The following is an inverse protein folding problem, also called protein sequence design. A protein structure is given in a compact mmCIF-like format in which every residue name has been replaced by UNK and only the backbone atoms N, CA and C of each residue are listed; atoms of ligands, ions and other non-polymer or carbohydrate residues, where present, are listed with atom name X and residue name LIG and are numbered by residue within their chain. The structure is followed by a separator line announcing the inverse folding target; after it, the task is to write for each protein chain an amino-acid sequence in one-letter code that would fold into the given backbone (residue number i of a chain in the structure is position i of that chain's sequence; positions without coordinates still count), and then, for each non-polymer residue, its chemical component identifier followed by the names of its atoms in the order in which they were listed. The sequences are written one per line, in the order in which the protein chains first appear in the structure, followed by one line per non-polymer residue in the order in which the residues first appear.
data_IF_503800968773
#
_entry.id   IF_503800968773
#
_cell.length_a   1.000
_cell.length_b   1.000
_cell.length_c   1.000
_cell.angle_alpha   90.00
_cell.angle_beta   90.00
_cell.angle_gamma   90.00
#
_symmetry.space_group_name_H-M   'P 1'
#
loop_
_entity.id
_entity.type
_entity.pdbx_description
1 polymer ?
#
# COMPACT_ATOMS: atom_id res chain seq x y z
N UNK A 1 21.05 13.40 22.84
CA UNK A 1 21.15 12.12 22.13
C UNK A 1 20.16 11.65 20.88
N UNK A 2 19.20 11.75 21.46
CA UNK A 2 17.67 11.47 20.20
C UNK A 2 17.82 12.26 18.87
N UNK A 3 18.18 13.31 18.84
CA UNK A 3 18.39 14.25 17.74
C UNK A 3 19.49 13.69 17.01
N UNK A 4 20.43 12.88 17.37
CA UNK A 4 21.71 12.34 16.63
C UNK A 4 21.10 11.01 16.07
N UNK A 5 20.47 9.83 16.79
CA UNK A 5 19.82 8.88 16.32
C UNK A 5 19.10 9.03 15.48
N UNK A 6 17.85 9.98 15.36
CA UNK A 6 17.25 10.61 14.40
C UNK A 6 17.73 10.92 13.01
N UNK A 7 19.14 11.74 13.05
CA UNK A 7 19.57 12.60 11.81
C UNK A 7 20.29 10.94 11.20
N UNK A 8 20.82 10.17 11.79
CA UNK A 8 21.88 8.69 11.32
C UNK A 8 20.59 7.72 10.72
N UNK A 9 19.57 7.68 11.23
CA UNK A 9 18.50 7.22 10.50
C UNK A 9 17.28 7.62 9.10
N UNK A 10 17.82 8.76 9.69
CA UNK A 10 17.18 10.03 8.64
C UNK A 10 18.78 10.05 7.27
N UNK A 11 19.70 9.72 7.45
CA UNK A 11 20.77 10.11 6.62
C UNK A 11 20.21 8.47 5.82
N UNK A 12 20.97 7.14 6.95
CA UNK A 12 20.88 6.10 5.97
C UNK A 12 19.71 5.65 5.07
N UNK A 13 18.18 6.52 5.42
CA UNK A 13 17.16 6.20 4.60
C UNK A 13 17.40 6.50 3.19
N UNK A 14 18.02 7.82 3.61
CA UNK A 14 18.03 8.81 2.55
C UNK A 14 19.54 8.49 1.51
N UNK A 15 20.05 7.38 1.90
CA UNK A 15 21.49 6.93 1.24
C UNK A 15 20.86 5.92 0.54
N UNK A 16 19.93 5.01 0.98
CA UNK A 16 19.54 3.82 0.65
C UNK A 16 18.65 3.72 -0.65
N UNK A 17 17.86 5.16 -0.35
CA UNK A 17 16.67 5.75 -1.17
C UNK A 17 17.26 6.31 -2.59
N UNK A 18 18.18 6.93 -2.14
CA UNK A 18 18.59 7.57 -3.51
C UNK A 18 19.57 6.59 -4.48
N UNK A 19 20.20 5.72 -3.55
CA UNK A 19 20.52 4.54 -4.13
C UNK A 19 19.61 3.43 -5.05
N UNK A 20 18.69 3.32 -4.62
CA UNK A 20 17.73 2.25 -4.94
C UNK A 20 16.67 2.79 -6.17
N UNK A 21 16.54 4.57 -6.33
CA UNK A 21 15.92 5.13 -6.83
C UNK A 21 16.87 5.45 -8.54
N UNK A 22 17.88 5.03 -8.11
CA UNK A 22 18.71 4.93 -9.19
C UNK A 22 18.87 3.54 -9.96
N UNK A 23 18.53 2.39 -9.02
CA UNK A 23 18.46 0.87 -9.78
C UNK A 23 16.95 0.57 -9.59
N UNK A 24 15.91 1.83 -9.76
CA UNK A 24 14.62 1.59 -9.98
C UNK A 24 14.55 1.46 -11.23
N UNK A 25 13.25 0.77 -11.50
CA UNK A 25 13.35 -0.25 -13.33
C UNK A 25 12.54 0.82 -13.88
N UNK A 26 13.46 1.30 -14.89
CA UNK A 26 12.80 2.08 -15.74
C UNK A 26 11.74 1.60 -16.68
N UNK A 27 10.54 1.63 -17.00
CA UNK A 27 9.45 1.55 -17.73
C UNK A 27 9.63 1.87 -18.90
N UNK A 28 9.89 0.60 -20.20
CA UNK A 28 9.59 1.19 -21.43
C UNK A 28 8.51 1.31 -21.89
N UNK A 29 7.38 2.01 -21.64
CA UNK A 29 6.39 2.03 -22.51
C UNK A 29 5.69 2.51 -24.21
N UNK A 30 5.18 1.27 -24.28
CA UNK A 30 4.68 1.12 -25.21
C UNK A 30 3.45 1.81 -25.78
N UNK A 31 3.72 2.17 -27.18
CA UNK A 31 1.85 2.55 -27.91
C UNK A 31 1.20 1.31 -28.32
N UNK A 32 0.28 1.32 -27.82
CA UNK A 32 -0.92 0.57 -28.68
C UNK A 32 -2.05 1.28 -28.98
N UNK A 33 -2.41 0.85 -30.63
CA UNK A 33 -2.80 1.63 -31.42
C UNK A 33 -4.56 1.41 -30.71
N UNK A 34 -5.36 2.13 -31.00
CA UNK A 34 -6.92 2.01 -31.24
C UNK A 34 -7.51 1.89 -29.86
N UNK A 35 -6.64 2.18 -28.52
CA UNK A 35 -7.22 1.50 -27.01
C UNK A 35 -7.67 3.01 -26.69
N UNK A 36 -9.08 2.94 -25.76
CA UNK A 36 -10.21 3.12 -25.27
C UNK A 36 -9.78 3.79 -23.59
N UNK A 37 -10.43 4.27 -22.65
CA UNK A 37 -10.37 4.30 -21.17
C UNK A 37 -10.88 2.99 -21.17
N UNK A 38 -12.50 2.90 -21.53
CA UNK A 38 -13.20 1.81 -22.02
C UNK A 38 -12.71 0.36 -21.82
N UNK A 39 -11.63 0.09 -23.03
CA UNK A 39 -11.03 -1.04 -23.34
C UNK A 39 -9.65 -1.49 -22.09
N UNK A 40 -9.41 0.17 -21.74
CA UNK A 40 -8.79 -0.40 -20.33
C UNK A 40 -8.53 -0.91 -18.89
N UNK A 41 -10.25 -0.63 -18.50
CA UNK A 41 -10.94 -0.69 -17.57
C UNK A 41 -11.45 -2.32 -17.80
N UNK A 42 -11.69 -2.87 -19.13
CA UNK A 42 -11.88 -4.13 -19.12
C UNK A 42 -11.19 -4.79 -19.15
N UNK A 43 -9.69 -4.36 -19.45
CA UNK A 43 -8.82 -5.33 -19.42
C UNK A 43 -8.12 -5.34 -18.14
N UNK A 44 -8.23 -4.71 -17.21
CA UNK A 44 -8.07 -4.48 -15.48
C UNK A 44 -8.70 -5.38 -15.32
N UNK A 45 -10.21 -5.86 -15.52
CA UNK A 45 -10.78 -6.28 -15.12
C UNK A 45 -10.49 -8.41 -15.31
N UNK A 46 -9.92 -8.10 -16.42
CA UNK A 46 -9.66 -9.69 -16.66
C UNK A 46 -7.83 -10.01 -17.37
N UNK A 47 -7.26 -9.25 -16.99
CA UNK A 47 -5.75 -9.24 -16.97
C UNK A 47 -4.91 -8.62 -16.24
N UNK A 48 -3.86 -9.25 -15.25
CA UNK A 48 -3.00 -9.26 -14.16
C UNK A 48 -2.35 -8.39 -14.35
N UNK A 49 -1.32 -7.74 -15.82
CA UNK A 49 -0.11 -7.93 -16.39
C UNK A 49 -0.15 -6.23 -15.49
N UNK A 50 0.63 -5.87 -14.49
CA UNK A 50 0.87 -4.01 -14.68
C UNK A 50 1.42 -3.58 -15.81
N UNK A 51 2.80 -3.83 -16.38
CA UNK A 51 3.13 -3.49 -17.90
C UNK A 51 2.47 -3.40 -18.82
N UNK A 52 1.01 -4.17 -19.26
CA UNK A 52 0.66 -4.07 -20.47
C UNK A 52 -0.39 -3.19 -19.80
N UNK A 53 -1.40 -3.03 -18.75
CA UNK A 53 -2.20 -2.10 -18.62
C UNK A 53 -1.34 -0.48 -18.65
N UNK A 54 -0.26 -0.21 -18.01
CA UNK A 54 0.49 0.52 -18.35
C UNK A 54 0.83 1.25 -19.26
N UNK A 55 1.22 -0.06 -21.01
CA UNK A 55 0.97 0.69 -22.07
C UNK A 55 -0.35 1.36 -22.52
N UNK A 56 -1.23 0.55 -22.38
CA UNK A 56 -2.99 1.05 -22.77
C UNK A 56 -2.58 2.19 -21.99
N UNK A 57 -2.83 2.63 -20.90
CA UNK A 57 -3.10 3.98 -20.37
C UNK A 57 -2.31 4.83 -20.74
N UNK A 58 -1.05 4.56 -20.75
CA UNK A 58 -0.11 5.78 -21.69
C UNK A 58 -0.33 6.17 -23.35
N UNK A 59 -1.35 4.87 -23.47
CA UNK A 59 -1.72 5.33 -25.38
C UNK A 59 -3.17 6.11 -25.39
N UNK A 60 -3.79 6.37 -24.04
CA UNK A 60 -4.92 6.90 -23.96
C UNK A 60 -4.61 8.22 -23.56
N UNK A 61 -3.56 8.50 -22.45
CA UNK A 61 -3.30 9.67 -22.41
C UNK A 61 -2.82 10.17 -24.00
N UNK A 62 -1.74 9.73 -24.51
CA UNK A 62 -1.34 10.02 -25.67
C UNK A 62 -2.00 10.40 -26.98
N UNK A 63 -3.58 10.17 -27.12
CA UNK A 63 -4.31 10.25 -28.32
C UNK A 63 -5.76 11.03 -27.98
N UNK A 64 -6.39 10.91 -26.51
CA UNK A 64 -7.40 11.27 -26.22
C UNK A 64 -7.43 12.84 -25.24
N UNK A 65 -6.88 13.52 -26.73
CA UNK A 65 -6.84 15.44 -26.36
C UNK A 65 -8.47 15.68 -26.23
N UNK A 66 -8.99 14.95 -26.60
CA UNK A 66 -11.00 15.77 -26.81
C UNK A 66 -11.55 15.35 -25.39
N UNK A 67 -11.62 14.59 -24.79
CA UNK A 67 -12.27 14.40 -23.26
C UNK A 67 -10.79 14.82 -22.49
N UNK A 68 -11.03 15.81 -21.73
CA UNK A 68 -10.36 16.33 -20.12
C UNK A 68 -10.07 15.31 -19.63
N UNK A 69 -11.51 14.40 -18.79
CA UNK A 69 -12.02 13.69 -18.23
C UNK A 69 -11.17 12.05 -18.45
N UNK A 70 -11.17 11.81 -19.59
CA UNK A 70 -10.60 10.95 -19.50
C UNK A 70 -9.50 10.67 -19.65
N UNK A 71 -8.53 11.79 -20.06
CA UNK A 71 -7.22 12.36 -20.39
C UNK A 71 -6.87 12.06 -19.02
N UNK A 72 -7.20 12.53 -17.84
CA UNK A 72 -6.89 12.93 -16.60
C UNK A 72 -6.90 11.18 -15.68
N UNK A 73 -8.11 10.42 -15.90
CA UNK A 73 -8.39 9.64 -15.56
C UNK A 73 -7.63 8.33 -16.14
N UNK A 74 -6.94 8.53 -17.17
CA UNK A 74 -5.63 7.36 -17.86
C UNK A 74 -4.68 7.93 -17.02
N UNK A 75 -4.34 9.38 -16.82
CA UNK A 75 -3.05 9.69 -16.70
C UNK A 75 -3.06 9.17 -15.01
N UNK A 76 -3.73 9.04 -13.97
CA UNK A 76 -4.20 8.80 -12.82
C UNK A 76 -3.89 7.05 -12.64
N UNK A 77 -4.69 6.50 -13.54
CA UNK A 77 -4.56 5.03 -13.78
C UNK A 77 -3.04 4.59 -14.29
N UNK A 78 -2.41 5.27 -14.94
CA UNK A 78 -1.25 5.35 -15.73
C UNK A 78 -0.19 5.09 -14.68
N UNK A 79 -0.27 6.08 -13.93
CA UNK A 79 0.19 6.40 -12.34
C UNK A 79 0.21 5.09 -11.65
N UNK A 80 -0.92 5.24 -11.24
CA UNK A 80 -0.68 3.62 -10.53
C UNK A 80 0.01 2.16 -11.11
N UNK A 81 -0.24 2.21 -12.29
CA UNK A 81 0.49 1.22 -12.58
C UNK A 81 2.17 1.36 -12.70
N UNK A 82 2.84 2.60 -12.88
CA UNK A 82 4.15 2.70 -12.98
C UNK A 82 4.81 3.13 -11.27
N UNK A 83 3.96 3.11 -10.28
CA UNK A 83 4.01 3.04 -9.21
C UNK A 83 4.18 1.27 -8.99
N UNK A 84 3.12 0.61 -8.98
CA UNK A 84 3.17 -0.87 -9.25
C UNK A 84 4.36 -1.13 -9.74
N UNK A 85 4.74 -0.87 -10.79
CA UNK A 85 6.26 -1.30 -11.40
C UNK A 85 7.14 -0.68 -10.57
N UNK A 86 7.03 0.29 -9.78
CA UNK A 86 8.45 1.09 -8.91
C UNK A 86 8.91 2.25 -9.47
N UNK A 87 8.47 2.02 -11.04
CA UNK A 87 8.94 3.63 -11.74
C UNK A 87 8.29 4.88 -10.89
N UNK A 88 9.05 5.48 -10.10
CA UNK A 88 8.51 6.61 -9.42
C UNK A 88 8.26 7.69 -10.10
N UNK A 89 9.62 7.62 -10.76
CA UNK A 89 10.12 9.01 -11.32
C UNK A 89 8.81 9.78 -12.55
N UNK A 90 9.02 8.39 -13.46
CA UNK A 90 7.92 8.33 -14.51
C UNK A 90 6.12 8.90 -13.97
N UNK A 91 6.20 8.25 -13.03
CA UNK A 91 4.35 8.69 -11.91
C UNK A 91 4.12 10.22 -11.87
N UNK A 92 5.71 10.21 -11.30
CA UNK A 92 5.60 11.64 -10.50
C UNK A 92 5.23 12.38 -11.89
N UNK A 93 6.48 12.03 -13.17
CA UNK A 93 6.15 13.33 -14.23
C UNK A 93 4.96 13.33 -14.74
N UNK A 94 4.06 12.05 -15.20
CA UNK A 94 3.15 12.26 -15.68
C UNK A 94 2.69 13.01 -14.79
N UNK A 95 2.13 12.49 -13.87
CA UNK A 95 0.81 13.18 -12.23
C UNK A 95 0.65 14.74 -12.78
N UNK A 96 2.68 15.37 -12.61
CA UNK A 96 2.76 16.61 -12.52
C UNK A 96 2.41 17.71 -13.94
N UNK A 97 2.51 16.88 -15.24
CA UNK A 97 2.41 17.34 -16.39
C UNK A 97 1.22 17.36 -16.58
N UNK A 98 0.62 15.92 -16.63
CA UNK A 98 -0.66 15.89 -17.81
C UNK A 98 -2.06 16.31 -16.85
N UNK A 99 -1.98 16.08 -15.39
CA UNK A 99 -2.96 16.33 -14.54
C UNK A 99 -3.33 18.07 -15.08
N UNK A 100 -2.49 18.97 -14.48
CA UNK A 100 -2.83 20.29 -14.51
C UNK A 100 -3.35 20.90 -16.07
N UNK A 101 -2.90 20.22 -17.08
CA UNK A 101 -3.23 20.17 -18.72
C UNK A 101 -4.34 20.23 -18.64
N UNK A 102 -5.20 19.26 -18.46
CA UNK A 102 -6.59 19.11 -18.80
C UNK A 102 -7.72 19.59 -17.68
N UNK A 103 -6.95 20.17 -16.72
CA UNK A 103 -7.93 20.50 -15.41
C UNK A 103 -8.92 21.59 -16.07
N UNK A 104 -8.33 22.26 -16.87
CA UNK A 104 -9.49 23.93 -17.52
C UNK A 104 -10.78 23.55 -18.34
N UNK A 105 -10.89 21.95 -18.60
CA UNK A 105 -11.59 21.61 -19.42
C UNK A 105 -12.59 20.66 -18.67
N UNK A 106 -12.62 20.84 -17.28
CA UNK A 106 -13.39 20.05 -16.64
C UNK A 106 -13.88 20.78 -15.45
N UNK A 107 -15.24 20.31 -14.94
CA UNK A 107 -16.34 21.37 -14.07
C UNK A 107 -15.41 21.73 -12.42
N UNK A 108 -15.88 22.81 -11.72
CA UNK A 108 -15.20 23.21 -11.10
C UNK A 108 -15.21 22.76 -9.49
N UNK A 109 -16.30 21.82 -9.20
CA UNK A 109 -15.61 20.86 -8.94
C UNK A 109 -15.04 19.42 -8.60
N UNK A 110 -15.56 19.15 -9.92
CA UNK A 110 -14.77 17.45 -10.74
C UNK A 110 -13.19 18.09 -10.88
N UNK A 111 -13.03 19.27 -10.81
CA UNK A 111 -11.31 19.72 -10.88
C UNK A 111 -11.03 19.03 -9.28
N UNK A 112 -11.68 19.65 -8.37
CA UNK A 112 -10.94 19.26 -6.96
C UNK A 112 -11.16 17.63 -6.88
N UNK A 113 -11.83 16.84 -7.03
CA UNK A 113 -11.96 15.55 -6.88
C UNK A 113 -10.42 14.98 -7.41
N UNK A 114 -10.22 15.54 -9.17
CA UNK A 114 -8.99 15.22 -9.61
C UNK A 114 -7.44 15.75 -9.21
N UNK A 115 -7.39 16.81 -8.01
CA UNK A 115 -6.66 17.30 -7.52
C UNK A 115 -6.66 16.51 -6.27
N UNK A 116 -7.63 15.76 -6.23
CA UNK A 116 -7.42 15.28 -4.46
C UNK A 116 -7.16 13.63 -5.12
N UNK A 117 -7.22 13.01 -6.45
CA UNK A 117 -6.73 11.98 -6.77
C UNK A 117 -5.04 12.19 -6.79
N UNK A 118 -4.70 13.38 -7.31
CA UNK A 118 -3.45 13.89 -8.00
C UNK A 118 -2.54 13.55 -6.69
N UNK A 119 -2.65 14.15 -5.40
CA UNK A 119 -2.00 14.34 -4.58
C UNK A 119 -2.40 12.64 -3.63
N UNK A 120 -3.29 12.21 -3.76
CA UNK A 120 -3.35 10.68 -3.33
C UNK A 120 -2.10 9.93 -3.62
N UNK A 121 -2.22 9.65 -4.94
CA UNK A 121 -0.88 9.37 -5.89
C UNK A 121 0.46 9.52 -5.61
N UNK A 122 0.53 11.30 -5.64
CA UNK A 122 1.70 11.45 -4.72
C UNK A 122 2.29 10.69 -3.32
N UNK A 123 1.05 11.02 -2.52
CA UNK A 123 0.82 10.11 -1.09
C UNK A 123 1.59 8.49 -1.29
N UNK A 124 1.15 7.92 -2.12
CA UNK A 124 1.46 6.62 -2.33
C UNK A 124 2.68 6.23 -2.51
N UNK A 125 3.67 7.44 -3.61
CA UNK A 125 4.66 7.67 -3.88
C UNK A 125 5.51 7.36 -2.83
N UNK A 126 5.32 8.51 -2.07
CA UNK A 126 5.83 8.95 -0.74
C UNK A 126 5.88 7.45 0.15
N UNK A 127 4.69 6.68 0.52
CA UNK A 127 5.27 5.77 1.08
C UNK A 127 5.77 4.87 0.53
N UNK A 128 6.19 4.66 -0.93
CA UNK A 128 7.18 3.77 -1.08
C UNK A 128 8.87 4.05 -1.15
N UNK A 129 8.53 5.29 -0.82
CA UNK A 129 9.89 5.87 -1.11
C UNK A 129 9.89 6.35 0.60
N UNK A 130 9.66 5.61 2.06
CA UNK A 130 9.39 6.18 2.93
C UNK A 130 9.24 7.14 3.70
N UNK A 131 9.05 8.27 2.83
CA UNK A 131 8.78 9.68 3.11
C UNK A 131 7.28 9.74 3.74
N UNK A 132 7.27 9.58 4.95
CA UNK A 132 5.81 9.83 5.94
C UNK A 132 5.27 10.87 5.91
N UNK A 133 6.30 11.74 6.26
CA UNK A 133 6.01 13.04 6.55
C UNK A 133 5.72 13.90 5.08
N UNK A 134 6.15 13.56 3.97
CA UNK A 134 5.68 13.72 2.65
C UNK A 134 4.29 13.33 2.18
N UNK A 135 4.17 12.23 2.49
CA UNK A 135 2.74 11.54 2.43
C UNK A 135 1.49 12.13 3.08
N UNK A 136 2.21 12.29 4.91
CA UNK A 136 0.98 13.11 5.02
C UNK A 136 0.99 14.66 4.51
N UNK A 137 1.48 15.89 4.52
CA UNK A 137 1.56 16.40 3.43
C UNK A 137 0.53 16.01 2.37
N UNK A 138 1.00 15.68 1.51
CA UNK A 138 0.13 15.05 0.57
C UNK A 138 -1.56 14.72 0.49
N UNK A 139 -1.42 13.94 1.65
CA UNK A 139 -2.97 13.37 2.27
C UNK A 139 -3.53 14.81 2.73
N UNK A 140 -2.88 15.35 3.53
CA UNK A 140 -3.71 16.21 4.01
C UNK A 140 -4.26 17.64 2.75
N UNK A 141 -3.48 17.47 1.55
CA UNK A 141 -3.63 18.25 0.47
C UNK A 141 -4.71 17.81 -0.10
N UNK A 142 -4.96 16.41 -0.42
CA UNK A 142 -6.16 15.38 -1.20
C UNK A 142 -7.30 15.84 -0.04
N UNK A 143 -7.71 15.94 1.04
CA UNK A 143 -8.35 16.06 1.79
C UNK A 143 -9.00 17.79 2.04
N UNK A 144 -8.12 17.95 1.89
CA UNK A 144 -8.46 19.88 1.38
C UNK A 144 -8.87 20.34 0.22
N UNK A 145 -8.30 19.37 -0.81
CA UNK A 145 -9.50 19.31 -1.92
C UNK A 145 -11.31 19.01 -2.34
N UNK A 146 -10.73 17.92 -1.72
CA UNK A 146 -12.47 16.92 -0.95
C UNK A 146 -13.05 17.94 -0.24
N UNK A 147 -12.56 18.74 0.98
CA UNK A 147 -13.51 19.80 1.53
C UNK A 147 -13.76 21.06 0.80
N UNK A 148 -13.36 21.16 -0.36
CA UNK A 148 -14.10 22.33 -1.37
C UNK A 148 -15.11 21.59 -2.09
N UNK A 149 -15.60 19.99 -2.33
CA UNK A 149 -16.74 19.55 -2.67
C UNK A 149 -17.52 19.46 -1.77
N UNK A 150 -18.74 20.36 -1.68
CA UNK A 150 -20.16 19.87 -1.20
C UNK A 150 -20.52 18.69 -0.65
N UNK A 151 -20.68 18.26 0.16
CA UNK A 151 -20.85 16.65 0.98
C UNK A 151 -21.97 16.21 0.40
N UNK A 152 -23.26 17.14 0.07
CA UNK A 152 -24.37 16.57 -1.07
C UNK A 152 -24.00 16.64 -2.41
N UNK A 153 -22.94 16.67 -2.96
CA UNK A 153 -22.13 16.64 -4.54
C UNK A 153 -21.38 15.05 -4.24
N UNK A 154 -21.30 14.72 -2.99
CA UNK A 154 -20.52 13.54 -2.98
C UNK A 154 -21.00 12.17 -3.83
N UNK A 155 -20.22 11.68 -4.85
CA UNK A 155 -20.40 9.99 -4.84
C UNK A 155 -19.65 9.23 -4.37
N UNK A 156 -19.49 8.17 -5.47
CA UNK A 156 -19.10 6.91 -4.60
C UNK A 156 -17.87 6.79 -4.42
N UNK A 157 -17.24 7.82 -5.53
CA UNK A 157 -15.76 8.30 -6.20
C UNK A 157 -15.19 9.03 -4.74
N UNK A 158 -15.73 10.23 -4.49
CA UNK A 158 -15.54 10.84 -3.25
C UNK A 158 -15.16 9.96 -2.38
N UNK A 159 -16.02 9.34 -2.00
CA UNK A 159 -16.55 8.54 -0.60
C UNK A 159 -15.55 7.44 -0.28
N UNK A 160 -14.85 6.58 -1.87
CA UNK A 160 -14.01 6.02 -1.80
C UNK A 160 -12.82 6.38 -1.48
N UNK A 161 -12.20 7.65 -2.37
CA UNK A 161 -10.96 8.64 -2.09
C UNK A 161 -11.01 8.87 -0.56
N UNK A 162 -11.58 9.43 0.13
CA UNK A 162 -12.01 9.82 1.41
C UNK A 162 -11.68 8.14 2.55
N UNK A 163 -11.89 7.43 2.44
CA UNK A 163 -11.68 6.28 2.65
C UNK A 163 -10.29 6.19 3.02
N UNK A 164 -10.07 5.53 1.50
CA UNK A 164 -8.36 5.79 0.89
C UNK A 164 -7.57 6.55 1.68
N UNK A 165 -7.80 7.91 1.85
CA UNK A 165 -7.07 8.98 2.16
C UNK A 165 -7.07 8.87 3.94
N UNK A 166 -7.86 8.15 4.46
CA UNK A 166 -7.68 7.71 5.73
C UNK A 166 -6.98 6.64 5.72
N UNK A 167 -7.49 5.67 5.41
CA UNK A 167 -6.28 4.48 5.38
C UNK A 167 -4.86 4.89 5.30
N UNK A 168 -4.77 5.27 4.08
CA UNK A 168 -2.95 5.97 4.13
C UNK A 168 -2.42 6.58 5.17
N UNK A 169 -3.01 7.78 5.77
CA UNK A 169 -2.88 8.47 7.19
C UNK A 169 -2.29 7.30 8.16
N UNK A 170 -3.62 6.63 8.14
CA UNK A 170 -3.25 5.46 9.51
C UNK A 170 -1.78 4.87 9.18
N UNK A 171 -1.43 4.50 7.98
CA UNK A 171 -0.46 4.13 7.71
C UNK A 171 0.86 4.58 7.57
N UNK A 172 0.91 5.71 7.57
CA UNK A 172 1.85 7.06 7.39
C UNK A 172 2.39 7.14 8.78
N UNK A 173 1.57 7.30 9.96
CA UNK A 173 1.41 7.17 11.06
C UNK A 173 2.19 6.59 11.62
N UNK A 174 1.54 4.71 11.39
CA UNK A 174 2.42 3.60 11.62
C UNK A 174 3.91 3.53 11.41
N UNK A 175 3.96 4.38 9.97
CA UNK A 175 5.35 4.28 9.47
C UNK A 175 6.34 5.25 10.38
N UNK A 176 6.00 6.31 10.88
CA UNK A 176 6.52 7.60 11.70
C UNK A 176 6.87 6.69 12.70
N UNK A 177 6.36 5.72 13.77
CA UNK A 177 6.36 5.33 14.89
C UNK A 177 7.16 4.48 14.97
N UNK A 178 7.00 3.47 13.19
CA UNK A 178 8.44 2.47 13.08
C UNK A 178 9.97 3.16 12.70
N UNK A 179 9.95 4.16 12.18
CA UNK A 179 11.65 4.71 11.99
C UNK A 179 11.74 5.03 13.34
N UNK A 180 10.93 5.23 14.86
CA UNK A 180 11.82 5.81 15.92
C UNK A 180 11.79 7.18 16.00
N UNK A 181 10.68 7.65 15.26
CA UNK A 181 10.49 9.56 15.72
C UNK A 181 9.83 9.77 16.70
N UNK A 182 8.92 9.07 17.49
CA UNK A 182 8.48 9.33 18.55
C UNK A 182 7.38 7.64 18.77
N UNK A 183 8.84 6.67 19.68
CA UNK A 183 7.87 5.81 20.00
C UNK A 183 6.43 6.12 20.95
N UNK A 184 5.33 5.53 20.46
CA UNK A 184 4.23 5.39 21.05
C UNK A 184 2.88 6.42 20.41
N UNK A 185 3.80 7.77 20.08
CA UNK A 185 3.07 8.82 20.29
C UNK A 185 1.85 8.75 19.08
N UNK A 186 2.46 8.00 17.46
CA UNK A 186 2.05 8.08 15.99
C UNK A 186 1.05 7.01 16.49
N UNK A 187 1.34 5.79 17.10
CA UNK A 187 0.21 4.88 16.92
C UNK A 187 -0.96 4.98 17.26
N UNK A 188 -1.01 5.74 17.87
CA UNK A 188 -2.90 6.28 18.54
C UNK A 188 -3.42 7.19 17.10
N UNK A 189 -2.29 7.78 16.79
CA UNK A 189 -2.87 8.69 15.76
C UNK A 189 -3.38 7.67 14.54
N UNK A 190 -2.61 6.25 13.65
CA UNK A 190 -2.53 5.47 13.25
C UNK A 190 -3.82 4.59 13.69
N UNK A 191 -4.18 4.38 14.98
CA UNK A 191 -5.45 3.89 15.21
C UNK A 191 -6.73 4.62 15.30
N UNK A 192 -6.81 6.05 15.46
CA UNK A 192 -7.52 6.37 15.37
C UNK A 192 -8.20 6.92 13.87
N UNK A 193 -7.29 6.72 12.61
CA UNK A 193 -7.40 6.96 11.51
C UNK A 193 -7.97 5.20 11.14
N UNK A 194 -7.93 4.38 11.25
CA UNK A 194 -8.01 3.16 10.60
C UNK A 194 -9.15 2.92 11.50
N UNK A 195 -9.96 3.44 12.77
CA UNK A 195 -11.20 2.94 13.11
C UNK A 195 -12.28 4.36 12.76
N UNK A 196 -11.62 5.16 11.96
CA UNK A 196 -12.38 6.26 11.14
C UNK A 196 -12.87 5.84 10.03
N UNK A 197 -12.11 4.67 9.14
CA UNK A 197 -11.95 4.16 8.00
C UNK A 197 -13.12 2.80 7.87
N UNK A 198 -13.22 2.28 9.50
CA UNK A 198 -13.81 1.09 9.27
C UNK A 198 -15.38 1.96 9.77
N UNK A 199 -15.49 2.89 10.02
CA UNK A 199 -17.33 3.47 10.43
C UNK A 199 -17.79 3.32 8.70
N UNK A 200 -16.91 3.94 7.83
CA UNK A 200 -17.30 3.71 6.67
C UNK A 200 -17.82 2.37 6.09
N UNK A 201 -17.00 1.56 6.32
CA UNK A 201 -16.81 -0.12 6.02
C UNK A 201 -18.23 -0.94 6.43
N UNK A 202 -18.76 -0.16 8.40
CA UNK A 202 -19.67 -0.96 8.61
C UNK A 202 -20.89 -0.08 8.10
N UNK A 203 -21.30 1.67 7.60
CA UNK A 203 -21.94 2.27 6.89
C UNK A 203 -22.33 1.41 5.36
N UNK A 204 -21.32 0.84 4.56
CA UNK A 204 -21.64 0.38 3.37
C UNK A 204 -21.92 -1.35 4.07
N UNK A 205 -21.71 -2.11 4.94
CA UNK A 205 -22.47 -3.42 4.94
C UNK A 205 -23.86 -3.09 5.84
N UNK A 206 -24.03 -2.34 6.21
CA UNK A 206 -25.52 -1.75 6.38
C UNK A 206 -26.60 -1.50 5.39
N UNK A 207 -25.92 -0.22 4.52
CA UNK A 207 -26.58 -0.15 2.92
C UNK A 207 -26.41 -1.26 2.35
N UNK A 208 -26.33 -2.60 2.57
CA UNK A 208 -26.33 -4.09 1.26
C UNK A 208 -25.21 -4.09 0.41
N UNK A 209 -24.06 -3.04 0.61
CA UNK A 209 -22.90 -2.60 0.34
C UNK A 209 -21.60 -3.32 -0.24
N UNK A 210 -21.48 -4.22 1.30
CA UNK A 210 -20.09 -4.95 2.30
C UNK A 210 -19.13 -4.82 1.01
N UNK A 211 -17.78 -4.33 1.67
CA UNK A 211 -16.29 -4.70 1.18
C UNK A 211 -15.60 -5.38 2.03
N UNK A 212 -15.68 -6.71 2.25
CA UNK A 212 -14.87 -6.99 3.70
C UNK A 212 -13.49 -7.28 3.28
N UNK A 213 -13.28 -7.32 1.88
CA UNK A 213 -11.63 -6.88 1.67
C UNK A 213 -10.43 -6.19 2.17
N UNK A 214 -11.49 -4.44 2.06
CA UNK A 214 -11.20 -3.36 2.72
C UNK A 214 -11.53 -3.13 4.25
N UNK A 215 -12.51 -3.90 4.54
CA UNK A 215 -12.94 -3.85 5.73
C UNK A 215 -11.85 -4.79 6.83
N UNK A 216 -11.34 -6.11 5.86
CA UNK A 216 -9.96 -6.56 6.85
C UNK A 216 -8.93 -6.13 6.63
N UNK A 217 -8.50 -5.37 5.64
CA UNK A 217 -7.40 -4.98 5.16
C UNK A 217 -7.09 -3.83 6.67
N UNK A 218 -8.46 -3.13 6.95
CA UNK A 218 -8.22 -2.23 8.32
C UNK A 218 -7.93 -2.80 9.19
N UNK A 219 -8.82 -3.73 10.21
CA UNK A 219 -7.84 -4.71 10.81
C UNK A 219 -7.13 -5.39 10.76
N UNK A 220 -6.27 -5.93 10.15
CA UNK A 220 -4.92 -6.04 9.98
C UNK A 220 -4.29 -5.08 9.94
N UNK A 221 -4.09 -3.58 9.47
CA UNK A 221 -3.57 -2.31 10.18
C UNK A 221 -3.92 -2.29 11.67
N UNK A 222 -5.13 -2.24 12.06
CA UNK A 222 -5.05 -2.53 13.84
C UNK A 222 -4.46 -3.47 14.76
N UNK A 223 -4.52 -4.64 13.83
CA UNK A 223 -3.74 -5.46 15.01
C UNK A 223 -2.05 -5.23 14.67
N UNK A 224 -1.83 -4.65 13.61
CA UNK A 224 -0.31 -4.17 13.58
C UNK A 224 -0.01 -3.04 14.63
N UNK A 225 -0.77 -2.16 14.71
CA UNK A 225 -1.02 -0.95 15.58
C UNK A 225 -0.93 -1.63 17.27
N UNK A 226 -1.52 -2.62 17.79
CA UNK A 226 -1.92 -3.05 18.73
C UNK A 226 -0.75 -3.97 19.06
N UNK A 227 0.15 -4.63 18.09
CA UNK A 227 1.12 -5.21 18.28
C UNK A 227 2.43 -4.74 18.78
N UNK A 228 2.63 -3.10 18.33
CA UNK A 228 3.47 -2.43 18.61
C UNK A 228 2.98 -1.56 20.05
N UNK A 229 2.03 -1.37 20.24
CA UNK A 229 1.37 -1.44 21.52
C UNK A 229 1.68 -2.41 22.74
N UNK A 230 2.05 -3.50 22.42
CA UNK A 230 2.03 -4.80 23.36
C UNK A 230 0.79 -5.25 23.90
N UNK A 231 -0.45 -4.66 22.99
CA UNK A 231 -1.54 -5.37 23.39
C UNK A 231 -1.81 -6.46 22.91
N UNK A 232 -1.36 -7.58 22.87
CA UNK A 232 -1.63 -8.77 22.44
C UNK A 232 -3.01 -9.36 21.86
N UNK A 233 -3.72 -9.44 23.29
CA UNK A 233 -5.07 -9.61 22.73
C UNK A 233 -6.38 -8.83 22.13
N UNK A 234 -5.65 -7.47 22.18
CA UNK A 234 -6.60 -6.87 21.68
C UNK A 234 -6.24 -6.90 19.74
N UNK A 235 -4.46 -7.21 19.73
CA UNK A 235 -4.30 -7.71 18.30
C UNK A 235 -4.35 -8.83 17.49
N UNK A 236 -4.56 -9.89 18.71
CA UNK A 236 -5.14 -10.99 18.15
C UNK A 236 -6.51 -11.06 17.52
N UNK A 237 -7.37 -10.21 18.58
CA UNK A 237 -8.96 -10.33 18.28
C UNK A 237 -8.74 -9.82 17.30
N UNK A 238 -8.58 -8.58 16.32
CA UNK A 238 -8.12 -7.54 14.93
C UNK A 238 -7.83 -8.87 14.00
N UNK A 239 -6.95 -9.60 14.31
CA UNK A 239 -6.45 -10.54 13.47
C UNK A 239 -7.39 -11.35 13.08
N UNK A 240 -7.74 -11.88 13.72
CA UNK A 240 -8.96 -12.79 13.55
C UNK A 240 -10.18 -12.61 13.27
N UNK A 241 -10.53 -11.11 13.16
CA UNK A 241 -11.66 -10.90 12.64
C UNK A 241 -11.45 -10.62 10.72
N UNK A 242 -9.97 -10.00 11.08
CA UNK A 242 -9.26 -10.05 9.43
C UNK A 242 -9.49 -11.37 8.57
N UNK A 243 -9.11 -11.84 9.29
CA UNK A 243 -9.31 -13.32 8.86
C UNK A 243 -10.22 -13.65 8.25
N UNK A 244 -11.92 -13.63 9.28
CA UNK A 244 -13.02 -13.86 8.90
C UNK A 244 -13.30 -13.03 7.46
N UNK A 245 -12.94 -11.86 7.61
CA UNK A 245 -13.04 -10.95 6.25
C UNK A 245 -12.70 -11.19 5.02
N UNK A 246 -11.29 -11.44 5.41
CA UNK A 246 -10.80 -12.04 3.84
C UNK A 246 -11.35 -13.43 3.42
N UNK A 247 -11.49 -14.57 4.68
CA UNK A 247 -12.06 -16.06 4.00
C UNK A 247 -13.92 -15.35 3.49
N UNK A 248 -14.28 -14.33 3.29
CA UNK A 248 -15.40 -13.91 3.24
C UNK A 248 -15.23 -13.76 1.60
N UNK A 249 -14.08 -13.54 1.03
CA UNK A 249 -13.82 -12.49 -0.16
C UNK A 249 -13.05 -13.54 -1.08
N UNK A 250 -12.43 -14.71 -0.51
CA UNK A 250 -11.89 -15.59 -1.18
C UNK A 250 -11.93 -16.99 -0.77
N UNK A 251 -12.35 -17.55 -1.52
CA UNK A 251 -13.31 -18.97 -1.76
C UNK A 251 -11.82 -20.07 -1.80
N UNK A 252 -10.71 -20.02 -2.15
CA UNK A 252 -9.64 -20.67 -2.15
C UNK A 252 -8.36 -20.21 -1.19
N UNK A 253 -7.90 -20.98 -0.18
CA UNK A 253 -6.79 -21.04 0.53
C UNK A 253 -5.67 -20.50 -0.16
N UNK A 254 -5.48 -20.70 -1.45
CA UNK A 254 -4.49 -19.97 -2.21
C UNK A 254 -3.84 -17.93 -2.48
N UNK A 255 -5.20 -17.87 -1.60
CA UNK A 255 -5.28 -16.61 -2.30
C UNK A 255 -4.14 -15.81 -1.66
N UNK A 256 -3.91 -14.52 -2.20
CA UNK A 256 -3.07 -13.03 -1.72
C UNK A 256 -3.36 -12.85 -0.77
N UNK A 257 -4.40 -12.98 -0.34
CA UNK A 257 -5.26 -12.27 1.12
C UNK A 257 -4.69 -13.28 2.13
N UNK A 258 -5.11 -15.05 1.88
CA UNK A 258 -4.78 -15.46 2.72
C UNK A 258 -3.40 -16.02 3.28
N UNK A 259 -2.34 -14.82 2.34
CA UNK A 259 -0.82 -15.63 2.45
C UNK A 259 -0.57 -14.47 3.51
N UNK A 260 -1.56 -13.15 2.76
CA UNK A 260 -1.02 -11.83 4.32
C UNK A 260 -1.48 -12.08 5.15
N UNK A 261 -2.85 -12.50 5.74
CA UNK A 261 -3.11 -13.36 7.37
C UNK A 261 -2.40 -14.20 7.44
N UNK A 262 -1.63 -14.99 6.53
CA UNK A 262 -0.46 -16.03 7.46
C UNK A 262 0.62 -15.29 8.20
N UNK A 263 1.03 -14.11 6.58
CA UNK A 263 2.26 -13.67 7.17
C UNK A 263 2.06 -12.75 8.22
N UNK A 264 0.96 -12.15 8.66
CA UNK A 264 0.58 -11.14 9.90
C UNK A 264 0.56 -12.52 10.86
N UNK A 265 -0.14 -13.58 10.69
CA UNK A 265 0.04 -14.89 11.89
C UNK A 265 1.57 -14.75 12.55
N UNK A 266 1.81 -15.13 11.47
CA UNK A 266 3.73 -15.78 11.98
C UNK A 266 4.45 -14.17 12.67
N UNK A 267 3.90 -12.95 12.39
CA UNK A 267 4.54 -11.66 13.13
C UNK A 267 4.22 -11.65 14.18
N UNK A 268 2.83 -12.16 14.36
CA UNK A 268 2.62 -12.13 16.10
C UNK A 268 2.75 -13.34 17.09
N UNK A 269 3.21 -14.50 16.04
CA UNK A 269 4.11 -15.40 17.18
C UNK A 269 4.77 -15.32 17.18
N UNK A 270 5.95 -14.07 16.26
CA UNK A 270 7.52 -14.02 16.32
C UNK A 270 7.73 -13.07 17.64
N UNK A 271 6.24 -12.03 17.92
CA UNK A 271 6.58 -10.93 19.05
C UNK A 271 5.83 -10.96 20.19
N UNK A 272 5.26 -12.15 20.05
CA UNK A 272 4.05 -11.82 21.72
C UNK A 272 4.92 -12.47 22.21
N UNK A 273 4.44 -12.31 23.79
CA UNK A 273 5.53 -13.07 25.19
C UNK A 273 5.02 -14.30 24.70
N UNK A 274 3.88 -14.55 24.46
CA UNK A 274 3.44 -16.15 24.05
C UNK A 274 3.49 -17.15 23.42
N UNK A 275 3.86 -16.28 22.05
CA UNK A 275 4.21 -16.82 20.80
C UNK A 275 5.06 -17.72 20.74
N UNK A 276 4.63 -18.95 19.69
CA UNK A 276 5.16 -20.29 19.19
C UNK A 276 6.46 -19.75 17.92
N UNK A 277 7.46 -20.37 18.41
CA UNK A 277 8.44 -19.91 16.99
C UNK A 277 8.18 -20.95 15.92
N UNK A 278 7.56 -22.44 16.54
CA UNK A 278 7.07 -23.47 15.66
C UNK A 278 6.28 -22.54 14.67
N UNK A 279 4.99 -22.03 15.28
CA UNK A 279 4.19 -21.44 14.52
C UNK A 279 4.52 -20.76 13.54
N UNK A 280 5.32 -19.39 14.40
CA UNK A 280 5.92 -18.73 13.44
C UNK A 280 6.63 -18.83 12.38
N UNK A 281 7.22 -20.39 12.20
CA UNK A 281 7.93 -20.65 10.94
C UNK A 281 6.59 -21.38 10.03
N UNK A 282 5.72 -21.89 10.59
CA UNK A 282 4.36 -22.60 10.44
C UNK A 282 4.10 -21.67 8.69
N UNK A 283 3.26 -20.40 9.80
CA UNK A 283 2.57 -19.54 9.21
C UNK A 283 3.43 -18.31 8.18
N UNK A 284 4.59 -18.17 8.64
CA UNK A 284 5.35 -17.66 7.27
C UNK A 284 5.74 -18.59 6.23
N UNK A 285 5.92 -19.87 6.47
CA UNK A 285 6.33 -20.69 5.01
C UNK A 285 5.35 -21.04 4.99
N UNK A 286 3.62 -20.70 5.01
CA UNK A 286 2.92 -21.03 4.49
C UNK A 286 2.72 -19.45 3.48
N UNK A 287 3.01 -18.58 4.34
CA UNK A 287 2.83 -17.05 3.48
C UNK A 287 4.02 -16.65 2.34
N UNK A 288 4.90 -17.55 2.16
CA UNK A 288 5.99 -17.48 1.20
C UNK A 288 5.26 -18.17 0.33
N UNK A 289 5.36 -19.69 0.37
CA UNK A 289 4.99 -20.53 -0.62
C UNK A 289 3.60 -19.94 -1.59
N UNK A 290 2.17 -19.57 -0.28
CA UNK A 290 1.19 -18.96 -1.94
C UNK A 290 1.99 -17.63 -2.46
N UNK A 291 2.66 -16.55 -1.66
CA UNK A 291 2.89 -15.73 -2.86
C UNK A 291 4.28 -16.03 -4.00
N UNK A 292 4.70 -17.01 -3.88
CA UNK A 292 5.61 -17.31 -4.49
C UNK A 292 4.94 -18.52 -5.73
N UNK A 293 3.73 -19.19 -5.41
CA UNK A 293 2.53 -19.53 -6.48
C UNK A 293 2.15 -18.58 -7.34
N UNK A 294 1.72 -17.48 -6.34
CA UNK A 294 1.41 -16.41 -7.46
C UNK A 294 1.40 -15.57 -8.48
N UNK A 295 3.07 -15.78 -8.11
CA UNK A 295 4.09 -14.66 -8.48
C UNK A 295 4.04 -13.04 -9.22
N UNK A 296 2.78 -12.78 -8.83
CA UNK A 296 2.30 -11.33 -8.57
C UNK A 296 2.67 -10.27 -7.58
N UNK A 297 3.46 -11.19 -6.34
CA UNK A 297 3.39 -10.64 -5.13
C UNK A 297 5.50 -10.68 -4.70
N UNK A 298 6.15 -10.28 -5.43
CA UNK A 298 7.50 -10.46 -5.32
C UNK A 298 7.67 -9.61 -3.49
N UNK A 299 7.62 -8.74 -3.31
CA UNK A 299 7.80 -8.25 -1.98
C UNK A 299 6.80 -8.69 -0.96
N UNK A 300 5.87 -9.58 -1.11
CA UNK A 300 5.24 -10.55 -0.07
C UNK A 300 6.08 -11.82 0.05
N UNK A 301 6.40 -12.40 -0.93
CA UNK A 301 7.95 -13.44 -0.93
C UNK A 301 8.58 -12.74 -0.27
N UNK A 302 9.39 -12.05 -0.45
CA UNK A 302 10.41 -11.35 0.16
C UNK A 302 10.08 -11.35 1.39
N UNK A 303 8.81 -10.44 2.18
CA UNK A 303 8.45 -10.22 3.25
C UNK A 303 8.47 -11.32 4.12
N UNK A 304 7.72 -12.54 3.71
CA UNK A 304 7.40 -13.74 4.45
C UNK A 304 9.07 -14.74 4.65
N UNK A 305 10.15 -14.60 3.81
CA UNK A 305 11.09 -14.76 3.61
C UNK A 305 11.69 -13.97 4.96
N UNK A 306 11.99 -12.81 4.87
CA UNK A 306 12.54 -11.60 5.82
C UNK A 306 12.21 -12.25 7.53
N UNK A 307 10.23 -12.53 7.86
CA UNK A 307 10.18 -13.51 8.79
C UNK A 307 10.50 -14.35 9.12
N UNK A 308 11.04 -15.37 8.28
CA UNK A 308 11.75 -16.61 8.69
C UNK A 308 13.15 -16.44 9.13
N UNK A 309 14.00 -15.68 8.19
CA UNK A 309 14.95 -15.06 8.71
C UNK A 309 15.07 -14.94 10.26
N UNK A 310 14.44 -13.76 10.64
CA UNK A 310 14.15 -13.19 12.04
C UNK A 310 13.43 -14.39 12.88
N UNK A 311 13.15 -15.38 11.87
CA UNK A 311 12.22 -15.94 13.09
C UNK A 311 13.28 -17.40 13.80
N UNK A 312 13.80 -17.58 12.37
CA UNK A 312 15.71 -18.44 12.75
C UNK A 312 16.80 -18.19 13.75
N UNK A 313 16.83 -16.84 13.55
CA UNK A 313 17.54 -15.83 14.66
C UNK A 313 17.30 -16.21 15.64
N UNK A 314 16.32 -15.79 15.91
CA UNK A 314 15.93 -16.15 17.61
C UNK A 314 15.50 -17.42 17.82
N UNK A 315 15.52 -18.61 17.31
CA UNK A 315 15.63 -19.58 17.61
C UNK A 315 17.29 -20.88 17.45
N UNK A 316 18.15 -19.71 17.14
CA UNK A 316 19.52 -19.64 17.23
C UNK A 316 20.07 -20.66 16.20
N UNK A 317 19.48 -20.64 14.57
CA UNK A 317 19.41 -21.35 13.55
C UNK A 317 20.13 -20.33 13.03
N UNK A 318 21.18 -19.81 12.57
CA UNK A 318 21.78 -18.61 11.88
C UNK A 318 22.18 -19.41 10.10
N UNK A 319 22.32 -20.30 10.00
CA UNK A 319 22.21 -21.28 8.75
C UNK A 319 21.14 -20.95 7.88
N UNK A 320 20.15 -21.01 8.61
CA UNK A 320 18.64 -21.28 8.01
C UNK A 320 18.14 -19.59 7.64
N UNK A 321 18.74 -18.62 8.99
CA UNK A 321 18.50 -17.48 8.36
C UNK A 321 19.05 -16.99 7.44
N UNK A 322 20.42 -17.05 7.63
CA UNK A 322 20.94 -16.39 6.37
C UNK A 322 20.20 -17.18 4.96
N UNK A 323 20.38 -18.15 5.03
CA UNK A 323 19.82 -19.11 3.67
C UNK A 323 18.24 -17.77 3.21
N UNK A 324 17.01 -18.06 3.95
CA UNK A 324 16.02 -16.89 4.16
C UNK A 324 16.61 -15.47 3.78
N UNK A 325 17.37 -14.93 4.36
CA UNK A 325 17.48 -13.73 4.19
C UNK A 325 18.59 -13.56 2.95
N UNK A 326 19.00 -14.49 2.13
CA UNK A 326 19.60 -14.40 1.27
C UNK A 326 18.21 -14.37 0.02
N UNK A 327 17.33 -15.28 0.15
CA UNK A 327 16.23 -15.41 -0.55
C UNK A 327 15.58 -14.15 -0.91
N UNK A 328 15.36 -13.69 0.29
CA UNK A 328 14.30 -12.22 0.44
C UNK A 328 15.13 -11.04 -0.48
N UNK A 329 16.54 -11.01 -0.13
CA UNK A 329 16.90 -10.10 -0.75
C UNK A 329 17.05 -10.25 -1.84
N UNK A 330 17.25 -11.07 -2.52
CA UNK A 330 17.38 -11.86 -3.94
C UNK A 330 16.08 -11.51 -4.97
N UNK A 331 14.61 -11.91 -4.01
CA UNK A 331 13.18 -11.41 -4.65
C UNK A 331 12.64 -10.34 -4.48
N UNK A 332 13.54 -9.35 -3.57
CA UNK A 332 13.18 -8.09 -3.25
C UNK A 332 14.49 -7.28 -3.00
N UNK A 333 14.84 -6.81 -3.06
CA UNK A 333 16.11 -5.45 -2.07
C UNK A 333 15.46 -4.82 -1.27
N UNK A 334 14.35 -3.76 -1.41
CA UNK A 334 13.76 -2.84 -1.00
C UNK A 334 13.35 -3.47 0.68
N UNK A 335 12.85 -4.83 0.58
CA UNK A 335 12.28 -5.36 2.19
C UNK A 335 13.21 -5.24 3.04
N UNK A 336 14.14 -4.85 3.13
CA UNK A 336 15.33 -4.37 4.19
C UNK A 336 15.32 -2.76 4.38
N UNK A 337 14.54 -1.84 3.68
CA UNK A 337 14.11 -0.25 3.63
C UNK A 337 12.96 -0.37 4.21
N UNK A 338 11.66 -1.40 4.08
CA UNK A 338 10.60 -1.15 5.10
C UNK A 338 10.93 -2.06 5.79
N UNK A 339 11.43 -1.51 7.40
CA UNK A 339 11.32 -1.84 8.35
C UNK A 339 9.91 -2.33 8.60
N UNK A 340 8.53 -2.07 7.83
CA UNK A 340 7.21 -2.25 8.35
C UNK A 340 6.94 -3.25 6.95
N UNK A 341 6.64 -4.81 6.94
CA UNK A 341 5.91 -4.95 5.28
C UNK A 341 4.47 -4.19 5.68
N UNK A 342 4.23 -3.46 4.53
CA UNK A 342 3.20 -3.21 4.31
C UNK A 342 2.59 -3.87 2.75
N UNK A 343 1.46 -4.60 2.85
CA UNK A 343 0.66 -4.94 1.83
C UNK A 343 0.37 -4.39 0.33
#
# INVERSE_FOLDING_TARGET
MEIFSEAKANFGYFVARNILERLAPKVNLKYKDSVTLETAKEFEVNNSSFDELADIYYSVVLFNHRNAEEAIESTINLSQQLINLGDFRSSKYYLSKFVPRYLSGIDSYRQYYYLARREEKFAWIADYEIGYKDELNHLSSAKKFLENIPHDLWRNEERSLDSTIMHFAGRAYFGLDNQGFHRGGYIHNAVGYFNYDLEKYRDLRENGNPNPAGEGFNHAWLARCYMNLEDWNTSLRELDTAGVLFDEVSESSKSGLRAHFNFLKGLYELRSANGSVGESIHYFSEAARIWEDLARYPFGAASAHLGLAKTYWKWHKPIDAVRHLKVSVQTNPYVLLRGVPGG
#
